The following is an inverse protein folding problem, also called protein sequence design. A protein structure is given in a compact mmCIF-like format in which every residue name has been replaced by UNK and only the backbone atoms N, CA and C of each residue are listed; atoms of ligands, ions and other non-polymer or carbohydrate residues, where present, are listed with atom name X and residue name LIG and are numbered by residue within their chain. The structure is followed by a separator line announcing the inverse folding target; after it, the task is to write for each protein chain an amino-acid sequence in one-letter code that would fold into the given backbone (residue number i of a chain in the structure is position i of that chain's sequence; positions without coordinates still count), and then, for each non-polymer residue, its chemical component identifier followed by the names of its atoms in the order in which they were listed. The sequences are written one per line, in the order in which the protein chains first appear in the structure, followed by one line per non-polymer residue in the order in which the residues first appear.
data_IF_435063155861
#
_entry.id   IF_435063155861
#
_cell.length_a   1.000
_cell.length_b   1.000
_cell.length_c   1.000
_cell.angle_alpha   90.00
_cell.angle_beta   90.00
_cell.angle_gamma   90.00
#
_symmetry.space_group_name_H-M   'P 1'
#
loop_
_entity.id
_entity.type
_entity.pdbx_description
1 polymer ?
#
# COMPACT_ATOMS: atom_id res chain seq x y z
N UNK A 1 38.01 18.07 -18.23
CA UNK A 1 38.86 17.21 -17.50
C UNK A 1 37.71 16.88 -16.24
N UNK A 2 36.95 15.92 -16.34
CA UNK A 2 35.82 15.47 -15.38
C UNK A 2 36.59 15.94 -14.29
N UNK A 3 35.83 16.35 -12.95
CA UNK A 3 35.53 16.59 -11.66
C UNK A 3 35.85 15.36 -11.17
N UNK A 4 36.34 14.41 -9.58
CA UNK A 4 35.79 13.34 -9.35
C UNK A 4 34.32 13.52 -8.49
N UNK A 5 33.98 14.54 -8.31
CA UNK A 5 32.51 14.94 -7.85
C UNK A 5 31.74 14.71 -9.38
N UNK A 6 31.89 15.00 -10.74
CA UNK A 6 31.04 14.88 -11.99
C UNK A 6 31.35 13.42 -12.08
N UNK A 7 32.32 12.61 -11.84
CA UNK A 7 32.67 11.37 -11.67
C UNK A 7 31.50 10.53 -10.62
N UNK A 8 31.50 10.82 -9.78
CA UNK A 8 30.43 10.27 -8.65
C UNK A 8 28.84 10.38 -8.94
N UNK A 9 28.48 11.77 -9.29
CA UNK A 9 27.32 11.74 -9.60
C UNK A 9 26.74 11.20 -10.54
N UNK A 10 27.82 11.26 -11.55
CA UNK A 10 27.45 10.52 -12.95
C UNK A 10 27.20 8.70 -12.97
N UNK A 11 28.07 7.90 -11.65
CA UNK A 11 28.05 6.25 -11.56
C UNK A 11 26.91 6.49 -10.38
N UNK A 12 26.46 7.41 -9.44
CA UNK A 12 25.18 7.30 -9.00
C UNK A 12 23.98 7.32 -10.06
N UNK A 13 24.20 7.92 -10.94
CA UNK A 13 23.07 8.02 -11.56
C UNK A 13 22.58 7.08 -12.57
N UNK A 14 23.88 6.19 -13.02
CA UNK A 14 24.22 5.18 -13.44
C UNK A 14 23.18 3.92 -12.22
N UNK A 15 23.87 3.96 -11.21
CA UNK A 15 23.65 2.95 -10.06
C UNK A 15 21.66 2.89 -9.40
N UNK A 16 21.57 4.06 -9.92
CA UNK A 16 19.83 4.68 -9.55
C UNK A 16 19.24 3.84 -11.19
N UNK A 17 19.72 4.28 -11.90
CA UNK A 17 19.02 3.71 -13.60
C UNK A 17 18.76 1.85 -13.42
N UNK A 18 19.75 1.30 -12.69
CA UNK A 18 19.53 0.07 -12.36
C UNK A 18 19.30 -1.17 -11.49
N UNK A 19 19.02 0.01 -10.41
CA UNK A 19 18.26 -0.44 -9.47
C UNK A 19 17.12 -0.30 -9.45
N UNK A 20 16.55 -1.09 -7.99
CA UNK A 20 14.47 -1.62 -8.28
C UNK A 20 14.12 -0.24 -7.37
N UNK A 21 14.41 1.01 -7.47
CA UNK A 21 13.92 2.60 -7.71
C UNK A 21 13.18 2.22 -8.90
N UNK A 22 13.32 2.08 -9.94
CA UNK A 22 12.79 2.04 -11.03
C UNK A 22 11.09 1.89 -10.78
N UNK A 23 11.31 0.86 -9.83
CA UNK A 23 9.69 0.13 -10.20
C UNK A 23 8.68 1.10 -9.05
N UNK A 24 9.26 2.21 -8.80
CA UNK A 24 8.29 3.36 -8.41
C UNK A 24 7.15 4.08 -8.96
N UNK A 25 7.63 3.59 -10.45
CA UNK A 25 6.49 4.02 -11.24
C UNK A 25 5.15 3.06 -11.36
N UNK A 26 5.16 1.60 -10.85
CA UNK A 26 4.28 0.63 -10.26
C UNK A 26 3.76 1.13 -8.99
N UNK A 27 4.26 1.45 -8.25
CA UNK A 27 3.44 1.96 -6.44
C UNK A 27 2.90 3.24 -7.14
N UNK A 28 3.26 4.66 -7.91
CA UNK A 28 3.02 5.44 -8.09
C UNK A 28 1.38 5.12 -8.88
N UNK A 29 1.74 4.12 -9.88
CA UNK A 29 0.16 3.45 -10.90
C UNK A 29 -0.82 3.29 -9.72
N UNK A 30 -0.32 2.48 -8.80
CA UNK A 30 -1.41 2.18 -7.86
C UNK A 30 -1.97 2.67 -6.43
N UNK A 31 -0.80 3.87 -6.24
CA UNK A 31 -1.34 5.58 -5.69
C UNK A 31 -2.52 6.09 -6.33
N UNK A 32 -2.53 6.41 -7.72
CA UNK A 32 -3.33 7.20 -8.61
C UNK A 32 -4.60 6.16 -9.11
N UNK A 33 -4.39 4.81 -9.24
CA UNK A 33 -5.92 4.17 -9.10
C UNK A 33 -6.39 3.80 -7.68
N UNK A 34 -5.84 3.86 -6.55
CA UNK A 34 -6.07 3.94 -5.39
C UNK A 34 -7.19 5.08 -5.43
N UNK A 35 -6.63 6.35 -5.54
CA UNK A 35 -7.43 7.53 -5.34
C UNK A 35 -8.71 8.05 -6.11
N UNK A 36 -8.04 7.33 -7.42
CA UNK A 36 -9.31 7.61 -8.29
C UNK A 36 -10.23 6.58 -7.75
N UNK A 37 -10.21 5.26 -7.65
CA UNK A 37 -11.54 4.68 -7.13
C UNK A 37 -12.35 5.02 -5.35
N UNK A 38 -10.95 5.96 -5.11
CA UNK A 38 -11.96 6.68 -3.78
C UNK A 38 -12.53 7.65 -4.24
N UNK A 39 -11.99 8.61 -4.45
CA UNK A 39 -12.55 9.93 -5.69
C UNK A 39 -14.30 9.26 -5.66
N UNK A 40 -14.26 8.19 -6.95
CA UNK A 40 -15.37 7.95 -7.48
C UNK A 40 -16.47 7.25 -6.36
N UNK A 41 -15.99 6.55 -5.58
CA UNK A 41 -16.62 6.02 -4.15
C UNK A 41 -17.10 7.37 -3.42
N UNK A 42 -16.51 8.84 -3.35
CA UNK A 42 -16.88 9.67 -2.60
C UNK A 42 -17.83 10.06 -3.67
N UNK A 43 -18.17 10.61 -4.68
CA UNK A 43 -18.67 11.00 -5.33
C UNK A 43 -20.34 10.59 -5.71
N UNK A 44 -20.15 8.99 -6.02
CA UNK A 44 -21.04 8.39 -6.34
C UNK A 44 -21.96 7.72 -5.39
N UNK A 45 -21.52 7.72 -4.10
CA UNK A 45 -21.89 6.72 -2.92
C UNK A 45 -22.30 7.33 -1.57
N UNK A 46 -23.08 7.11 -0.79
CA UNK A 46 -23.50 8.05 0.33
C UNK A 46 -22.58 7.59 1.80
N UNK A 47 -22.94 7.71 2.33
CA UNK A 47 -21.86 7.69 3.54
C UNK A 47 -22.62 6.58 4.28
N UNK A 48 -22.00 5.71 4.84
CA UNK A 48 -22.84 4.56 6.09
C UNK A 48 -23.32 3.42 5.43
N UNK A 49 -23.27 1.79 6.44
CA UNK A 49 -23.06 0.90 6.09
C UNK A 49 -24.88 0.62 5.38
N UNK A 50 -25.47 1.60 5.68
CA UNK A 50 -26.93 1.04 5.22
C UNK A 50 -27.28 1.47 3.99
N UNK A 51 -25.86 2.32 3.21
CA UNK A 51 -26.06 2.71 1.81
C UNK A 51 -25.20 1.89 0.83
N UNK A 52 -25.03 0.75 1.40
CA UNK A 52 -24.34 -0.26 0.79
C UNK A 52 -25.43 -0.87 -0.68
N UNK A 53 -24.19 -0.81 -1.65
CA UNK A 53 -24.92 -1.31 -3.17
C UNK A 53 -24.54 -2.78 -2.89
N UNK A 54 -25.70 -4.07 -2.56
CA UNK A 54 -25.21 -5.53 -2.66
C UNK A 54 -24.92 -6.11 -4.64
N UNK A 55 -24.07 -6.43 -4.78
CA UNK A 55 -23.47 -7.06 -6.03
C UNK A 55 -23.45 -8.12 -5.84
N UNK A 56 -23.26 -9.23 -5.09
CA UNK A 56 -23.23 -10.75 -4.81
C UNK A 56 -23.27 -10.68 -3.45
N UNK A 57 -24.10 -12.25 -3.18
CA UNK A 57 -24.89 -13.11 -1.83
C UNK A 57 -23.06 -13.12 -0.93
N UNK A 58 -22.10 -12.47 -1.42
CA UNK A 58 -21.06 -12.53 -0.31
C UNK A 58 -20.60 -11.05 -0.58
N UNK A 59 -20.77 -10.40 -0.83
CA UNK A 59 -19.74 -9.13 -1.39
C UNK A 59 -20.66 -7.18 -1.79
N UNK A 60 -20.14 -6.71 -1.33
CA UNK A 60 -21.06 -5.52 -1.13
C UNK A 60 -20.09 -3.99 -1.43
N UNK A 61 -20.17 -2.94 -2.34
CA UNK A 61 -19.61 -1.93 -2.20
C UNK A 61 -20.42 -0.89 -1.13
N UNK A 62 -19.80 -0.93 -0.47
CA UNK A 62 -20.12 0.48 0.81
C UNK A 62 -19.78 1.80 1.04
N UNK A 63 -19.53 2.70 1.32
CA UNK A 63 -18.54 3.88 1.51
C UNK A 63 -18.59 4.19 2.97
N UNK A 64 -17.36 4.10 3.82
CA UNK A 64 -17.21 4.38 5.33
C UNK A 64 -15.72 4.62 4.88
N UNK A 65 -15.72 5.76 6.74
CA UNK A 65 -14.59 6.29 6.94
C UNK A 65 -13.79 5.45 8.12
N UNK A 66 -12.55 5.25 7.76
CA UNK A 66 -11.74 4.06 9.07
C UNK A 66 -10.97 4.79 9.06
N UNK A 67 -11.30 5.42 10.78
CA UNK A 67 -10.41 6.35 11.44
C UNK A 67 -8.70 5.62 11.96
N UNK A 68 -8.66 4.47 11.63
CA UNK A 68 -7.46 3.77 11.97
C UNK A 68 -7.68 2.49 12.72
N UNK A 69 -8.83 2.06 12.79
CA UNK A 69 -9.60 0.65 12.83
C UNK A 69 -8.81 -0.31 12.13
N UNK A 70 -7.54 -0.78 12.28
CA UNK A 70 -7.21 -2.47 11.71
C UNK A 70 -7.95 -2.91 12.55
N UNK A 71 -9.02 -4.51 11.83
CA UNK A 71 -9.80 -5.16 12.51
C UNK A 71 -10.81 -4.37 13.70
N UNK A 72 -11.34 -3.37 13.75
CA UNK A 72 -12.05 -2.57 15.31
C UNK A 72 -11.04 -2.14 16.27
N UNK A 73 -10.02 -2.87 16.17
CA UNK A 73 -8.76 -2.45 17.34
C UNK A 73 -8.51 -0.98 16.90
N UNK A 74 -8.48 -0.41 18.18
CA UNK A 74 -8.34 0.86 17.55
C UNK A 74 -9.71 2.02 17.73
N UNK A 75 -10.77 1.55 17.06
CA UNK A 75 -12.27 2.14 16.74
C UNK A 75 -12.21 3.31 17.58
N UNK A 76 -12.57 3.01 19.45
CA UNK A 76 -12.82 4.30 19.69
C UNK A 76 -12.13 4.89 20.58
N UNK A 77 -10.82 5.04 20.04
CA UNK A 77 -9.37 5.82 20.44
C UNK A 77 -9.87 7.63 20.08
N UNK A 78 -9.25 8.23 20.91
CA UNK A 78 -9.59 10.02 20.34
C UNK A 78 -8.76 10.60 19.21
N UNK A 79 -8.26 10.01 18.43
CA UNK A 79 -7.58 10.16 17.34
C UNK A 79 -5.99 10.41 16.92
N UNK A 80 -5.52 9.96 17.91
CA UNK A 80 -3.98 9.60 17.87
C UNK A 80 -3.68 8.34 16.89
N UNK A 81 -4.70 7.52 16.46
CA UNK A 81 -4.50 6.24 16.08
C UNK A 81 -4.00 6.88 14.72
N UNK A 82 -4.81 7.60 14.35
CA UNK A 82 -4.31 8.72 12.92
C UNK A 82 -2.79 8.88 12.49
N UNK A 83 -2.53 9.54 13.50
CA UNK A 83 -0.98 10.10 13.28
C UNK A 83 0.06 8.74 13.62
N UNK A 84 -0.35 7.39 14.59
CA UNK A 84 0.52 6.43 14.80
C UNK A 84 0.32 5.72 13.60
N UNK A 85 -0.82 5.15 12.07
CA UNK A 85 -0.53 4.53 11.18
C UNK A 85 -0.03 5.72 10.23
N UNK A 86 -0.11 6.66 10.38
CA UNK A 86 0.75 7.87 9.50
C UNK A 86 2.66 7.69 9.48
N UNK A 87 2.90 7.60 10.70
CA UNK A 87 4.29 7.24 11.74
C UNK A 87 4.67 5.99 10.71
N UNK A 88 3.58 4.67 10.65
CA UNK A 88 4.15 3.53 10.19
C UNK A 88 4.49 3.42 8.71
N UNK A 89 3.05 4.02 8.01
CA UNK A 89 3.78 4.42 6.66
C UNK A 89 4.43 4.55 6.13
N UNK A 90 5.12 6.60 6.77
CA UNK A 90 6.09 6.90 6.34
C UNK A 90 7.31 6.39 6.44
N UNK A 91 7.39 5.83 7.64
CA UNK A 91 8.77 4.59 7.87
C UNK A 91 8.61 3.71 6.92
N UNK A 92 7.87 2.71 6.99
CA UNK A 92 7.59 1.64 5.95
C UNK A 92 7.93 1.66 4.44
N UNK A 93 7.54 3.03 3.89
CA UNK A 93 7.34 3.26 2.80
C UNK A 93 9.29 3.98 2.55
N UNK A 94 9.50 4.31 3.50
CA UNK A 94 11.07 5.04 3.63
C UNK A 94 11.84 4.04 3.78
N UNK A 95 12.35 2.98 4.42
CA UNK A 95 12.73 1.59 4.68
C UNK A 95 12.32 0.56 3.21
N UNK A 96 11.46 0.50 2.56
CA UNK A 96 11.35 -0.41 1.14
C UNK A 96 11.70 0.23 0.47
N UNK A 97 11.70 2.04 0.18
CA UNK A 97 12.63 2.77 -1.28
C UNK A 97 13.97 2.61 -0.76
N UNK A 98 14.50 2.46 0.88
CA UNK A 98 15.93 2.42 0.54
C UNK A 98 16.20 0.90 0.55
N UNK A 99 15.46 -0.36 0.28
CA UNK A 99 16.18 -1.45 -0.10
C UNK A 99 15.78 -1.61 -1.21
N UNK A 100 14.81 -1.25 -1.79
CA UNK A 100 14.69 -0.98 -2.88
C UNK A 100 15.62 -0.44 -4.21
N UNK A 101 16.53 0.82 -3.16
CA UNK A 101 17.34 1.17 -4.38
C UNK A 101 18.66 0.32 -3.74
N UNK A 102 18.83 -0.71 -2.67
CA UNK A 102 20.00 -1.98 -2.78
C UNK A 102 19.99 -3.00 -4.05
N UNK A 103 18.61 -2.93 -4.34
CA UNK A 103 18.24 -4.19 -5.27
C UNK A 103 18.46 -4.13 -6.18
N UNK A 104 18.87 -4.82 -7.49
CA UNK A 104 19.25 -4.92 -9.19
C UNK A 104 17.81 -4.69 -9.37
N UNK A 105 17.29 -3.97 -10.43
CA UNK A 105 16.42 -3.81 -11.06
C UNK A 105 15.46 -4.84 -11.59
N UNK A 106 16.11 -6.52 -12.03
CA UNK A 106 16.42 -7.87 -11.97
C UNK A 106 15.51 -8.32 -11.08
N UNK A 107 15.72 -7.58 -10.22
CA UNK A 107 14.91 -8.59 -8.87
C UNK A 107 13.36 -8.32 -8.61
N UNK A 108 12.64 -8.70 -9.58
CA UNK A 108 11.02 -8.73 -10.34
C UNK A 108 10.39 -8.61 -8.89
N UNK A 109 10.65 -9.91 -8.97
CA UNK A 109 9.69 -10.56 -7.20
C UNK A 109 9.78 -8.98 -6.31
N UNK A 110 11.10 -8.72 -5.67
CA UNK A 110 10.98 -8.25 -4.64
C UNK A 110 11.24 -7.26 -4.61
N UNK A 111 11.03 -6.34 -5.99
CA UNK A 111 10.63 -4.87 -6.59
C UNK A 111 9.04 -4.34 -6.95
N UNK A 112 8.57 -5.70 -7.07
CA UNK A 112 7.28 -5.83 -7.66
C UNK A 112 6.75 -5.17 -5.85
N UNK A 113 6.85 -6.47 -5.07
CA UNK A 113 6.34 -6.61 -3.81
C UNK A 113 5.98 -5.40 -2.71
N UNK A 114 7.61 -4.59 -2.68
CA UNK A 114 7.79 -3.84 -2.73
C UNK A 114 6.89 -2.41 -3.12
N UNK A 115 7.41 -2.21 -4.58
CA UNK A 115 6.19 -1.66 -4.95
C UNK A 115 4.51 -1.24 -4.53
N UNK A 116 4.08 -2.53 -4.46
CA UNK A 116 2.63 -2.70 -4.01
C UNK A 116 2.38 -2.42 -2.59
N UNK A 117 3.38 -2.63 -1.93
CA UNK A 117 3.50 -1.80 -0.66
C UNK A 117 3.73 -0.42 -0.46
N UNK A 118 4.69 0.12 -0.77
CA UNK A 118 4.69 1.58 -0.66
C UNK A 118 3.43 2.31 -1.36
N UNK A 119 2.32 2.11 -2.57
CA UNK A 119 1.63 2.42 -3.51
C UNK A 119 0.39 2.15 -2.61
N UNK A 120 -0.23 1.24 -2.06
CA UNK A 120 -0.41 1.46 -1.10
C UNK A 120 -0.84 1.92 0.46
N UNK A 121 0.87 1.77 1.16
CA UNK A 121 1.14 2.55 2.21
C UNK A 121 0.97 4.25 2.00
N UNK A 122 1.18 4.51 0.56
CA UNK A 122 0.76 6.21 0.38
C UNK A 122 -0.44 6.83 -0.19
N UNK A 123 -1.31 5.51 -0.10
CA UNK A 123 -2.45 5.71 -0.64
C UNK A 123 -3.60 6.01 0.28
N UNK A 124 -2.92 5.33 1.56
CA UNK A 124 -3.89 5.20 2.76
C UNK A 124 -3.24 6.34 3.90
N UNK A 125 -2.03 6.69 3.31
CA UNK A 125 -1.14 8.09 3.78
C UNK A 125 -1.87 9.30 3.64
N UNK A 126 -2.09 9.48 2.14
CA UNK A 126 -3.05 10.61 1.41
C UNK A 126 -4.16 10.72 2.12
N UNK A 127 -4.96 9.50 2.66
CA UNK A 127 -6.44 9.92 3.21
C UNK A 127 -6.39 10.16 4.32
N UNK A 128 -5.44 10.02 5.15
CA UNK A 128 -4.97 10.55 6.59
C UNK A 128 -4.67 11.50 6.76
N UNK A 129 -4.25 12.19 5.76
CA UNK A 129 -3.79 13.58 5.93
C UNK A 129 -4.47 14.40 5.42
N UNK A 130 -5.38 13.96 4.37
CA UNK A 130 -6.55 15.29 3.63
C UNK A 130 -7.73 14.86 4.36
N UNK A 131 -8.28 13.60 4.28
CA UNK A 131 -9.64 13.33 5.28
C UNK A 131 -9.66 12.78 6.75
N UNK A 132 -8.77 12.93 7.30
CA UNK A 132 -8.44 12.41 8.38
C UNK A 132 -8.84 10.88 9.08
N UNK A 133 -9.25 10.03 7.96
CA UNK A 133 -9.75 8.80 7.86
C UNK A 133 -9.18 7.89 6.62
N UNK A 134 -8.71 6.68 6.04
CA UNK A 134 -9.19 6.01 5.24
C UNK A 134 -10.53 5.97 4.73
N UNK A 135 -10.55 5.94 3.22
CA UNK A 135 -11.67 6.00 2.46
C UNK A 135 -11.91 3.83 2.42
N UNK A 136 -12.91 3.44 2.80
CA UNK A 136 -13.15 2.09 2.88
C UNK A 136 -13.93 1.41 1.39
N UNK A 137 -14.22 0.97 0.91
CA UNK A 137 -15.44 0.53 0.10
C UNK A 137 -15.28 -1.14 0.19
N UNK A 138 -15.19 -1.81 0.12
CA UNK A 138 -15.15 -3.16 -0.48
C UNK A 138 -15.35 -4.10 1.46
N UNK A 139 -16.73 -4.67 1.25
CA UNK A 139 -17.28 -5.67 2.31
C UNK A 139 -17.37 -6.97 1.67
N UNK A 140 -16.65 -7.77 2.38
CA UNK A 140 -17.14 -9.09 1.80
C UNK A 140 -17.37 -9.86 3.16
N UNK A 141 -18.83 -11.07 3.06
CA UNK A 141 -19.29 -11.05 4.12
C UNK A 141 -20.08 -12.46 3.58
N UNK A 142 -20.44 -13.30 5.17
CA UNK A 142 -21.28 -14.03 4.43
C UNK A 142 -22.03 -14.57 6.31
N UNK A 143 -23.24 -14.70 5.51
CA UNK A 143 -24.29 -14.94 6.20
C UNK A 143 -24.55 -13.33 6.98
N UNK A 144 -24.82 -13.03 8.09
CA UNK A 144 -24.51 -11.89 9.25
C UNK A 144 -23.19 -11.12 9.36
N UNK A 145 -21.66 -12.70 9.26
CA UNK A 145 -20.61 -12.30 9.34
C UNK A 145 -19.62 -11.38 8.41
N UNK A 146 -19.62 -10.09 8.73
CA UNK A 146 -18.66 -9.24 7.56
C UNK A 146 -17.10 -9.19 8.35
N UNK A 147 -16.42 -9.35 6.91
CA UNK A 147 -14.80 -8.86 6.71
C UNK A 147 -14.87 -7.08 7.23
N UNK A 148 -13.98 -7.42 8.00
CA UNK A 148 -13.74 -5.15 7.98
C UNK A 148 -13.58 -4.88 6.40
N UNK A 149 -14.44 -4.03 6.77
CA UNK A 149 -13.79 -3.16 5.28
C UNK A 149 -12.40 -3.14 4.82
N UNK A 150 -12.45 -2.78 3.84
CA UNK A 150 -11.11 -2.46 3.14
C UNK A 150 -11.04 -1.81 1.50
N UNK A 151 -10.30 -1.49 1.18
CA UNK A 151 -10.04 -0.51 -0.19
C UNK A 151 -8.60 -1.10 -1.26
N UNK A 152 -8.33 -0.85 -2.02
CA UNK A 152 -7.13 -1.28 -2.95
C UNK A 152 -6.08 -1.11 -2.44
N UNK A 153 -5.65 -0.27 -1.28
CA UNK A 153 -4.41 0.08 -1.10
C UNK A 153 -4.42 -1.11 0.31
N UNK A 154 -4.97 -1.48 0.95
CA UNK A 154 -4.82 -2.54 1.66
C UNK A 154 -4.90 -3.64 0.99
N UNK A 155 -5.18 -4.36 -0.26
CA UNK A 155 -5.24 -5.31 -0.70
C UNK A 155 -3.82 -5.46 -1.30
N UNK A 156 -2.83 -4.10 -1.93
CA UNK A 156 -1.96 -4.36 -2.56
C UNK A 156 -1.11 -4.07 -1.44
N UNK A 157 -1.31 -4.16 -0.44
CA UNK A 157 -0.26 -4.08 1.02
C UNK A 157 0.12 -5.47 1.26
N UNK A 158 -1.20 -6.16 1.55
CA UNK A 158 -1.21 -7.68 1.84
C UNK A 158 -0.76 -8.65 0.96
N UNK A 159 -1.00 -8.20 -0.76
CA UNK A 159 -0.38 -8.91 -1.53
C UNK A 159 0.79 -8.84 -1.39
N UNK A 160 1.35 -7.85 -1.30
CA UNK A 160 3.42 -7.24 -1.38
C UNK A 160 3.68 -8.49 -0.08
N UNK A 161 3.29 -8.31 1.19
CA UNK A 161 3.49 -8.68 2.17
C UNK A 161 3.69 -10.59 1.95
N UNK A 162 2.45 -10.72 1.26
CA UNK A 162 2.49 -12.44 1.06
C UNK A 162 3.67 -12.86 0.38
N UNK A 163 3.63 -11.85 -0.41
CA UNK A 163 4.93 -12.04 -1.99
C UNK A 163 5.81 -12.03 -1.21
N UNK A 164 6.74 -11.25 -0.08
CA UNK A 164 8.04 -11.23 0.65
C UNK A 164 7.93 -12.38 1.51
N UNK A 165 7.04 -12.88 1.59
CA UNK A 165 6.83 -13.97 2.55
C UNK A 165 7.36 -15.55 2.09
N UNK A 166 6.96 -15.23 0.97
CA UNK A 166 6.98 -16.63 -0.16
C UNK A 166 8.61 -16.53 -0.71
N UNK A 167 8.90 -15.64 -1.05
CA UNK A 167 10.41 -15.24 -1.13
C UNK A 167 11.19 -16.11 -0.28
N UNK A 168 11.03 -15.21 1.07
CA UNK A 168 12.06 -15.53 1.83
C UNK A 168 11.79 -17.40 1.95
N UNK A 169 10.56 -18.09 2.29
CA UNK A 169 10.28 -19.78 1.75
C UNK A 169 11.16 -20.51 0.59
N UNK A 170 10.95 -19.56 -0.45
CA UNK A 170 12.01 -19.83 -1.67
C UNK A 170 13.33 -20.12 -1.47
N UNK A 171 14.03 -19.19 -1.12
CA UNK A 171 15.27 -18.80 -0.88
C UNK A 171 16.16 -19.81 0.54
N UNK A 172 15.10 -20.10 1.38
CA UNK A 172 15.51 -20.84 2.54
C UNK A 172 15.75 -23.02 1.68
N UNK A 173 14.89 -22.81 0.89
CA UNK A 173 14.88 -24.10 0.49
C UNK A 173 16.47 -24.09 -0.92
N UNK A 174 16.18 -23.28 -1.22
CA UNK A 174 17.68 -23.03 -2.22
C UNK A 174 19.05 -23.57 -1.68
N UNK A 175 19.06 -22.73 -0.53
CA UNK A 175 20.33 -22.65 0.79
C UNK A 175 20.82 -24.21 1.13
N UNK A 176 19.18 -24.69 1.09
CA UNK A 176 19.78 -26.50 1.57
C UNK A 176 19.86 -27.53 1.03
N UNK A 177 19.62 -27.63 -0.33
CA UNK A 177 19.97 -28.17 -1.71
C UNK A 177 21.25 -27.87 -2.37
#
# INVERSE_FOLDING_TARGET
MFTGADCREFMNKIMLKDSGVRWLWLALVIFLADIGIKLFVMDNMDLGWENRIEVFSFFNFIYVHNPGAAFSFLSDQPGWQRWFFTTIAVLVTGMLTYWMSKLPAQEKWNNIAYAMIIGGAVGNLFDRIVHGSVVDYLDFYWGTYHWPAFNLADSTICVGAVMIILDGFRKKKDDNE
#
